data_IF_644624774599
#
_entry.id   IF_644624774599
#
_cell.length_a   1.000
_cell.length_b   1.000
_cell.length_c   1.000
_cell.angle_alpha   90.00
_cell.angle_beta   90.00
_cell.angle_gamma   90.00
#
_symmetry.space_group_name_H-M   'P 1'
#
loop_
_entity.id
_entity.type
_entity.pdbx_description
1 polymer ?
#
# COMPACT_ATOMS: atom_id res chain seq x y z
N UNK A 1 -13.18 15.79 -1.49
CA UNK A 1 -13.23 14.60 -2.33
C UNK A 1 -13.51 13.15 -1.76
N UNK A 2 -14.18 12.32 -2.61
CA UNK A 2 -14.47 10.95 -2.35
C UNK A 2 -13.29 10.54 -3.09
N UNK A 3 -12.91 9.29 -1.48
CA UNK A 3 -11.70 8.85 -2.08
C UNK A 3 -11.90 7.44 -2.08
N UNK A 4 -11.39 6.27 -2.42
CA UNK A 4 -11.63 5.08 -2.73
C UNK A 4 -9.99 4.66 -2.02
N UNK A 5 -10.08 4.09 -0.66
CA UNK A 5 -8.87 3.15 -0.46
C UNK A 5 -9.18 2.04 -0.21
N UNK A 6 -8.60 1.18 -0.91
CA UNK A 6 -7.89 -0.43 -0.71
C UNK A 6 -6.60 -0.71 0.33
N UNK A 7 -7.31 -1.85 0.80
CA UNK A 7 -6.28 -2.09 1.55
C UNK A 7 -6.64 -1.57 3.02
N UNK A 8 -7.78 -0.80 3.33
CA UNK A 8 -8.25 0.27 4.31
C UNK A 8 -7.93 -0.11 5.84
N UNK A 9 -8.21 -1.79 6.00
CA UNK A 9 -8.12 -2.29 7.27
C UNK A 9 -6.31 -2.53 7.88
N UNK A 10 -5.52 -2.79 6.66
CA UNK A 10 -4.05 -2.50 7.19
C UNK A 10 -4.02 -1.73 7.91
N UNK A 11 -2.19 -1.77 8.54
CA UNK A 11 -2.02 -0.77 9.61
C UNK A 11 -1.56 0.36 8.86
N UNK A 12 -0.96 0.67 7.27
CA UNK A 12 -1.14 2.32 6.87
C UNK A 12 -2.42 2.56 6.47
N UNK A 13 -3.24 1.40 5.76
CA UNK A 13 -4.52 1.97 5.40
C UNK A 13 -5.63 2.50 6.61
N UNK A 14 -5.52 1.88 7.78
CA UNK A 14 -6.14 2.38 8.59
C UNK A 14 -6.23 4.08 9.43
N UNK A 15 -4.26 4.26 9.44
CA UNK A 15 -4.01 5.76 9.43
C UNK A 15 -4.45 6.69 8.39
N UNK A 16 -4.19 6.60 7.11
CA UNK A 16 -4.70 6.81 5.96
C UNK A 16 -6.12 7.20 5.82
N UNK A 17 -7.66 6.27 6.39
CA UNK A 17 -8.73 6.03 6.62
C UNK A 17 -8.99 7.60 7.41
N UNK A 18 -8.21 7.25 8.66
CA UNK A 18 -8.51 8.07 9.91
C UNK A 18 -8.07 9.55 9.36
N UNK A 19 -6.85 9.89 8.60
CA UNK A 19 -6.75 10.88 8.29
C UNK A 19 -7.08 11.73 7.23
N UNK A 20 -7.82 10.93 6.61
CA UNK A 20 -8.86 11.40 5.05
C UNK A 20 -10.28 11.71 5.59
N UNK A 21 -10.76 10.92 6.58
CA UNK A 21 -11.84 11.41 7.65
C UNK A 21 -11.84 12.71 8.43
N UNK A 22 -10.54 12.93 9.06
CA UNK A 22 -10.35 14.09 9.56
C UNK A 22 -10.30 15.13 8.60
N UNK A 23 -9.86 15.01 7.69
CA UNK A 23 -10.15 16.31 6.37
C UNK A 23 -10.89 16.16 5.73
N UNK A 24 -12.41 15.75 6.01
CA UNK A 24 -13.60 15.80 5.70
C UNK A 24 -13.68 15.06 4.02
N UNK A 25 -13.01 13.76 3.54
CA UNK A 25 -13.19 13.70 2.61
C UNK A 25 -14.21 12.54 2.72
N UNK A 26 -14.76 12.21 2.04
CA UNK A 26 -15.73 10.73 1.66
C UNK A 26 -14.78 9.48 1.41
N UNK A 27 -14.85 8.73 2.13
CA UNK A 27 -14.23 7.38 1.97
C UNK A 27 -14.90 5.77 1.90
N UNK A 28 -14.36 5.98 1.11
CA UNK A 28 -15.12 4.12 0.87
C UNK A 28 -13.54 3.43 0.98
N UNK A 29 -13.63 2.69 1.99
CA UNK A 29 -12.58 1.60 2.27
C UNK A 29 -12.89 -0.15 1.69
N UNK A 30 -12.06 -0.43 1.08
CA UNK A 30 -11.74 -1.83 0.29
C UNK A 30 -11.08 -2.95 1.10
N UNK A 31 -11.48 -3.69 1.57
CA UNK A 31 -10.76 -4.65 2.32
C UNK A 31 -11.39 -5.89 2.57
N UNK A 32 -10.05 -7.27 2.04
CA UNK A 32 -10.78 -8.77 2.77
C UNK A 32 -11.16 -8.69 4.14
N UNK A 33 -11.32 -7.59 5.34
CA UNK A 33 -11.04 -7.73 6.60
C UNK A 33 -11.71 -6.44 6.96
N UNK A 34 -12.60 -6.60 7.93
CA UNK A 34 -13.38 -5.36 8.39
C UNK A 34 -12.57 -4.60 9.09
N UNK A 35 -12.87 -3.11 9.00
CA UNK A 35 -11.97 -2.13 9.84
C UNK A 35 -11.70 -2.49 11.35
N UNK A 36 -10.59 -1.72 11.62
CA UNK A 36 -10.94 -1.96 13.10
C UNK A 36 -11.22 -1.15 13.74
N UNK A 37 -11.37 -1.65 15.37
CA UNK A 37 -11.91 -0.46 16.18
C UNK A 37 -11.98 0.88 16.37
N UNK A 38 -10.49 0.99 16.06
CA UNK A 38 -9.86 2.44 16.45
C UNK A 38 -9.81 2.68 14.81
N UNK A 39 -10.70 2.78 13.88
CA UNK A 39 -11.08 3.13 12.62
C UNK A 39 -12.00 3.84 12.54
N UNK A 40 -11.56 5.24 11.97
CA UNK A 40 -12.79 6.22 11.94
C UNK A 40 -14.06 5.92 11.12
N UNK A 41 -15.03 6.48 11.43
CA UNK A 41 -15.98 6.13 10.59
C UNK A 41 -16.50 6.57 9.35
N UNK A 42 -16.36 5.18 8.28
CA UNK A 42 -16.48 5.66 6.64
C UNK A 42 -17.11 5.01 5.95
N UNK A 43 -17.44 4.57 4.71
CA UNK A 43 -18.11 3.81 4.08
C UNK A 43 -16.92 2.62 3.70
N UNK A 44 -17.65 1.43 3.56
CA UNK A 44 -16.95 0.04 3.85
C UNK A 44 -17.68 -0.86 3.03
N UNK A 45 -16.86 -1.96 2.09
CA UNK A 45 -16.86 -2.48 1.48
C UNK A 45 -16.07 -3.91 1.67
N UNK A 46 -16.28 -4.78 2.54
CA UNK A 46 -15.62 -6.38 2.26
C UNK A 46 -15.07 -6.85 0.88
N UNK A 47 -14.76 -7.07 0.55
CA UNK A 47 -13.59 -7.36 -1.13
C UNK A 47 -12.48 -8.04 -1.08
N UNK A 48 -12.25 -8.74 -1.99
CA UNK A 48 -11.15 -8.75 -2.44
C UNK A 48 -10.39 -8.09 -4.11
N UNK A 49 -9.43 -7.39 -3.99
CA UNK A 49 -8.98 -6.58 -5.27
C UNK A 49 -9.26 -7.68 -6.16
N UNK A 50 -8.95 -9.02 -5.97
CA UNK A 50 -9.25 -9.82 -6.99
C UNK A 50 -10.35 -10.06 -7.67
N UNK A 51 -11.67 -9.80 -7.06
CA UNK A 51 -12.99 -9.58 -7.66
C UNK A 51 -13.03 -8.95 -7.97
N UNK A 52 -12.78 -9.11 -9.72
CA UNK A 52 -13.00 -7.75 -10.87
C UNK A 52 -14.56 -7.07 -10.24
N UNK A 53 -15.39 -7.70 -10.68
CA UNK A 53 -16.63 -7.20 -10.64
C UNK A 53 -17.17 -6.56 -9.45
N UNK A 54 -16.65 -7.16 -7.96
CA UNK A 54 -16.58 -5.88 -7.15
C UNK A 54 -16.26 -5.01 -6.91
N UNK A 55 -15.32 -4.60 -7.21
CA UNK A 55 -13.80 -3.95 -7.46
C UNK A 55 -14.85 -2.92 -8.40
N UNK A 56 -15.48 -3.28 -9.67
CA UNK A 56 -16.19 -2.65 -10.59
C UNK A 56 -17.43 -2.09 -10.40
N UNK A 57 -17.95 -2.48 -9.40
CA UNK A 57 -19.40 -2.18 -9.03
C UNK A 57 -19.22 -0.93 -7.58
N UNK A 58 -17.98 -1.15 -7.01
CA UNK A 58 -17.78 -0.03 -6.29
C UNK A 58 -17.21 1.09 -6.61
N UNK A 59 -16.38 1.16 -7.78
CA UNK A 59 -16.04 2.09 -8.81
C UNK A 59 -17.50 2.94 -9.06
N UNK A 60 -18.44 2.40 -9.52
CA UNK A 60 -19.93 2.82 -10.61
C UNK A 60 -20.54 3.27 -9.38
N UNK A 61 -20.76 2.82 -8.16
CA UNK A 61 -21.92 3.41 -6.98
C UNK A 61 -21.29 5.03 -5.89
N UNK A 62 -19.51 4.32 -5.61
CA UNK A 62 -19.34 5.51 -4.95
C UNK A 62 -18.92 6.77 -6.05
N UNK A 63 -17.80 6.10 -7.02
CA UNK A 63 -17.86 7.00 -8.54
C UNK A 63 -16.59 7.79 -7.43
N UNK A 64 -15.59 7.78 -7.52
CA UNK A 64 -14.46 8.30 -6.72
C UNK A 64 -13.73 9.00 -7.16
N UNK A 65 -13.09 10.25 -6.85
CA UNK A 65 -12.58 11.51 -7.86
C UNK A 65 -10.90 10.84 -7.35
N UNK A 66 -10.49 10.18 -5.60
CA UNK A 66 -9.06 9.64 -5.96
C UNK A 66 -8.88 8.43 -5.57
N UNK A 67 -8.18 7.87 -5.60
CA UNK A 67 -7.67 6.34 -5.19
C UNK A 67 -6.52 6.63 -4.53
N UNK A 68 -6.38 5.36 -3.17
CA UNK A 68 -4.88 5.34 -2.54
C UNK A 68 -5.03 3.71 -2.59
N UNK A 69 -4.24 2.96 -3.76
CA UNK A 69 -4.16 1.64 -3.11
C UNK A 69 -2.75 0.88 -2.29
N UNK A 70 -3.17 0.67 -1.12
CA UNK A 70 -2.49 0.01 -0.06
C UNK A 70 -2.69 -1.50 -0.06
N UNK A 71 -3.81 -2.23 -0.83
CA UNK A 71 -3.58 -3.59 -0.57
C UNK A 71 -2.82 -4.25 -1.68
N UNK A 72 -2.20 -5.08 -0.53
CA UNK A 72 -1.13 -6.57 -0.94
C UNK A 72 -0.86 -7.18 -0.54
N UNK A 73 -0.18 -8.28 -0.98
CA UNK A 73 -0.07 -9.26 -0.74
C UNK A 73 1.63 -9.34 -0.25
N UNK A 74 1.72 -9.25 1.16
CA UNK A 74 3.09 -9.10 1.28
C UNK A 74 3.37 -9.92 2.47
N UNK A 75 4.43 -10.94 1.88
CA UNK A 75 5.55 -11.89 2.50
C UNK A 75 6.58 -11.92 2.50
N UNK A 76 7.57 -11.92 2.99
CA UNK A 76 9.13 -12.14 2.64
C UNK A 76 9.32 -13.89 2.76
N UNK A 77 8.34 -14.23 3.52
CA UNK A 77 8.73 -16.04 3.23
C UNK A 77 8.73 -16.25 1.37
N UNK A 78 9.87 -16.76 1.46
CA UNK A 78 10.14 -17.19 -0.21
C UNK A 78 9.60 -19.10 0.23
N UNK A 79 8.42 -19.19 -0.19
CA UNK A 79 7.87 -20.56 -0.18
C UNK A 79 7.30 -20.88 -1.94
N UNK A 80 8.14 -20.63 -2.94
CA UNK A 80 7.76 -20.90 -4.08
C UNK A 80 6.46 -20.19 -5.12
N UNK A 81 5.74 -20.07 -4.02
CA UNK A 81 4.02 -19.54 -4.93
C UNK A 81 3.81 -18.31 -5.30
N UNK A 82 4.11 -18.15 -6.59
CA UNK A 82 3.84 -16.62 -7.49
C UNK A 82 2.29 -16.09 -7.15
N UNK A 83 1.42 -17.07 -7.29
CA UNK A 83 -0.25 -17.32 -6.78
C UNK A 83 -0.57 -16.25 -5.77
N UNK A 84 0.22 -16.04 -4.84
CA UNK A 84 -0.33 -15.22 -3.49
C UNK A 84 -0.38 -13.93 -4.03
N UNK A 85 1.18 -13.63 -5.03
CA UNK A 85 1.06 -11.96 -5.46
C UNK A 85 0.56 -11.31 -6.24
N UNK A 86 -0.48 -12.47 -6.61
CA UNK A 86 -1.48 -12.01 -7.96
C UNK A 86 -2.36 -10.75 -7.89
N UNK A 87 -2.61 -10.61 -6.38
CA UNK A 87 -3.41 -9.41 -5.71
C UNK A 87 -2.08 -7.98 -6.41
N UNK A 88 -1.15 -7.85 -5.96
CA UNK A 88 -0.34 -7.03 -6.39
C UNK A 88 -0.19 -6.60 -7.81
N UNK A 89 -0.54 -7.17 -8.97
CA UNK A 89 -0.14 -7.56 -10.42
C UNK A 89 -1.71 -7.22 -11.36
N UNK A 90 -2.75 -8.22 -11.03
CA UNK A 90 -4.02 -8.46 -11.39
C UNK A 90 -4.71 -7.95 -10.95
N UNK A 91 -4.74 -7.73 -9.23
CA UNK A 91 -5.95 -6.76 -8.62
C UNK A 91 -5.24 -5.71 -9.28
N UNK A 92 -4.00 -5.20 -9.31
CA UNK A 92 -3.63 -3.46 -9.61
C UNK A 92 -4.79 -3.51 -10.79
N UNK A 93 -4.52 -4.29 -11.77
CA UNK A 93 -4.90 -4.33 -13.18
C UNK A 93 -6.46 -4.01 -13.13
N UNK A 94 -7.04 -4.71 -12.28
CA UNK A 94 -8.79 -4.64 -11.74
C UNK A 94 -8.72 -3.08 -11.59
N UNK A 95 -8.34 -2.75 -10.60
CA UNK A 95 -8.07 -1.23 -10.17
C UNK A 95 -8.02 -0.38 -11.44
N UNK A 96 -7.02 -0.25 -12.17
CA UNK A 96 -6.70 0.88 -13.09
C UNK A 96 -8.11 0.79 -14.16
N UNK A 97 -8.24 -0.30 -14.29
CA UNK A 97 -9.69 -0.47 -15.62
C UNK A 97 -10.32 -0.22 -14.80
N UNK A 98 -10.75 0.09 -13.55
CA UNK A 98 -12.16 0.49 -13.33
C UNK A 98 -11.85 2.13 -13.02
N UNK A 99 -10.36 2.35 -12.88
CA UNK A 99 -9.96 3.62 -12.73
C UNK A 99 -10.46 4.67 -14.03
N UNK A 100 -10.53 3.88 -15.22
CA UNK A 100 -10.07 4.33 -16.71
C UNK A 100 -11.80 4.42 -16.68
N UNK A 101 -12.38 3.70 -16.16
CA UNK A 101 -13.94 3.61 -16.69
C UNK A 101 -14.85 4.81 -16.14
N UNK A 102 -13.94 5.47 -14.58
CA UNK A 102 -14.62 6.09 -13.95
C UNK A 102 -14.45 7.65 -14.41
N UNK A 103 -15.34 8.65 -15.13
CA UNK A 103 -15.26 9.61 -15.58
C UNK A 103 -15.13 10.76 -14.65
N UNK A 104 -15.25 10.46 -13.22
CA UNK A 104 -14.69 11.26 -12.31
C UNK A 104 -13.27 11.31 -11.58
N UNK A 105 -12.60 10.25 -12.00
CA UNK A 105 -11.46 9.84 -11.48
C UNK A 105 -9.97 11.48 -11.57
N UNK A 106 -9.57 11.65 -10.65
CA UNK A 106 -8.32 12.64 -11.35
C UNK A 106 -7.12 11.81 -10.81
N UNK A 107 -6.97 11.80 -9.70
CA UNK A 107 -5.66 11.07 -9.17
C UNK A 107 -5.74 9.34 -8.29
N UNK A 108 -4.37 8.69 -8.41
CA UNK A 108 -3.98 7.49 -8.13
C UNK A 108 -2.85 7.27 -7.22
N UNK A 109 -3.20 7.04 -6.17
CA UNK A 109 -1.86 6.56 -5.30
C UNK A 109 -1.85 5.07 -5.35
N UNK A 110 -0.62 4.43 -5.80
CA UNK A 110 -0.35 3.23 -5.93
C UNK A 110 0.84 3.16 -4.70
N UNK A 111 1.00 2.56 -4.10
CA UNK A 111 1.40 2.20 -3.17
C UNK A 111 2.60 1.15 -3.48
N UNK A 112 4.24 1.43 -3.45
CA UNK A 112 5.29 0.24 -3.86
C UNK A 112 6.17 -0.02 -2.49
N UNK A 113 7.09 -0.19 -2.79
CA UNK A 113 8.05 -0.44 -1.94
C UNK A 113 9.50 -0.17 -1.87
N UNK A 114 10.02 0.19 -1.05
CA UNK A 114 11.93 0.32 -1.15
C UNK A 114 12.53 -1.11 -1.67
N UNK A 115 11.60 -1.92 -1.43
CA UNK A 115 12.14 -3.50 -1.81
C UNK A 115 12.08 -4.08 -3.22
N UNK A 116 11.98 -3.25 -4.35
CA UNK A 116 12.19 -3.20 -5.68
C UNK A 116 13.20 -3.01 -5.82
N UNK A 117 14.17 -2.22 -5.08
CA UNK A 117 15.64 -1.89 -5.40
C UNK A 117 16.73 -2.41 -4.31
N UNK A 118 17.58 -3.35 -4.39
CA UNK A 118 18.34 -3.88 -3.18
C UNK A 118 19.30 -3.43 -2.58
N UNK A 119 20.17 -2.87 -3.72
CA UNK A 119 21.34 -2.02 -3.04
C UNK A 119 21.68 -0.71 -3.71
N UNK A 120 22.44 0.05 -3.04
CA UNK A 120 22.48 2.01 -3.98
C UNK A 120 21.46 2.41 -4.23
N UNK A 121 21.79 3.67 -5.09
CA UNK A 121 20.71 4.48 -5.64
C UNK A 121 20.48 3.93 -7.12
N UNK A 122 18.99 4.01 -6.91
CA UNK A 122 18.38 3.57 -8.54
C UNK A 122 19.27 4.94 -9.45
N UNK A 123 19.49 4.14 -10.35
CA UNK A 123 19.98 5.47 -11.74
C UNK A 123 18.79 6.27 -12.40
N UNK A 124 17.60 5.92 -12.36
CA UNK A 124 16.63 5.91 -12.85
C UNK A 124 15.02 5.51 -12.27
N UNK A 125 13.94 6.00 -11.92
CA UNK A 125 13.00 5.47 -11.51
C UNK A 125 12.18 3.88 -12.14
N UNK A 126 12.30 3.97 -13.16
CA UNK A 126 12.32 2.28 -13.63
C UNK A 126 13.19 1.48 -13.50
N UNK A 127 14.30 1.54 -12.68
CA UNK A 127 15.29 0.52 -12.11
C UNK A 127 14.83 -0.08 -11.41
N UNK A 128 15.00 -1.37 -11.52
CA UNK A 128 14.15 -2.78 -10.76
C UNK A 128 15.46 -3.85 -10.40
N UNK A 129 15.65 -3.93 -9.42
CA UNK A 129 17.14 -5.17 -8.88
C UNK A 129 16.44 -5.58 -7.48
N UNK A 130 15.35 -6.33 -7.33
CA UNK A 130 14.73 -6.98 -6.62
C UNK A 130 15.73 -7.92 -5.75
N UNK A 131 15.66 -8.70 -4.94
CA UNK A 131 16.19 -9.85 -4.56
C UNK A 131 14.98 -10.60 -3.99
N UNK A 132 13.84 -10.31 -3.66
CA UNK A 132 12.37 -11.12 -3.13
C UNK A 132 11.10 -11.57 -4.22
N UNK A 133 10.60 -12.51 -3.62
CA UNK A 133 9.41 -12.28 -4.90
C UNK A 133 8.37 -11.84 -4.30
N UNK A 134 8.31 -10.58 -3.31
CA UNK A 134 7.35 -9.33 -2.93
C UNK A 134 8.49 -8.51 -3.95
N UNK A 135 9.24 -8.25 -3.73
CA UNK A 135 9.93 -6.96 -4.75
C UNK A 135 9.80 -7.12 -6.04
N UNK A 136 10.10 -7.94 -6.56
CA UNK A 136 9.22 -8.59 -8.37
C UNK A 136 8.35 -8.41 -8.14
N UNK A 137 7.44 -8.93 -7.63
CA UNK A 137 5.59 -8.16 -7.99
C UNK A 137 5.68 -7.18 -7.49
N UNK A 138 6.35 -5.93 -6.78
CA UNK A 138 5.75 -5.06 -6.44
C UNK A 138 6.39 -4.26 -7.69
N UNK A 139 7.38 -4.80 -8.15
CA UNK A 139 8.57 -3.94 -9.68
C UNK A 139 7.58 -4.44 -10.73
N UNK A 140 7.10 -5.41 -10.93
CA UNK A 140 5.79 -5.73 -12.26
C UNK A 140 4.61 -4.93 -11.99
N UNK A 141 4.10 -4.97 -10.88
CA UNK A 141 2.92 -3.86 -10.51
C UNK A 141 3.62 -2.45 -11.26
N UNK A 142 4.56 -2.04 -10.26
CA UNK A 142 4.98 -0.59 -11.23
C UNK A 142 5.27 -0.65 -12.89
N UNK A 143 5.97 -1.43 -13.11
CA UNK A 143 5.60 -1.51 -14.52
C UNK A 143 4.46 -1.34 -15.73
N UNK A 144 3.41 -2.07 -14.51
CA UNK A 144 2.44 -2.13 -15.33
C UNK A 144 1.31 -0.38 -15.33
N UNK A 145 2.05 0.43 -14.31
CA UNK A 145 1.46 1.54 -13.68
C UNK A 145 1.66 2.13 -14.78
N UNK A 146 3.30 1.96 -14.86
CA UNK A 146 3.50 2.73 -15.80
C UNK A 146 3.18 2.87 -17.51
N UNK A 147 3.07 1.49 -18.27
CA UNK A 147 2.28 0.86 -19.14
C UNK A 147 0.97 1.31 -19.08
N UNK A 148 0.28 1.56 -18.11
CA UNK A 148 -1.03 2.11 -18.59
C UNK A 148 -1.11 3.43 -17.83
N UNK A 149 -0.64 4.53 -18.14
CA UNK A 149 -0.35 5.65 -17.38
C UNK A 149 -1.65 5.87 -15.68
N UNK A 150 -1.26 4.73 -15.12
CA UNK A 150 -2.15 4.44 -13.86
C UNK A 150 -3.65 5.16 -13.85
N UNK A 151 -4.19 4.78 -15.22
CA UNK A 151 -5.53 4.89 -15.01
C UNK A 151 -6.23 5.75 -15.01
N UNK A 152 -5.81 6.99 -15.13
CA UNK A 152 -6.20 8.60 -14.86
C UNK A 152 -5.55 9.22 -14.65
N UNK A 153 -6.14 11.13 -14.92
CA UNK A 153 -4.97 11.85 -15.26
C UNK A 153 -3.27 12.47 -14.83
N UNK A 154 -3.82 12.43 -13.11
CA UNK A 154 -2.85 12.16 -11.96
C UNK A 154 -2.76 11.14 -11.46
N UNK A 155 -1.65 10.21 -11.52
CA UNK A 155 -0.64 9.37 -10.79
C UNK A 155 0.42 9.45 -10.42
N UNK A 156 0.88 8.81 -8.72
CA UNK A 156 2.13 8.46 -8.53
C UNK A 156 2.08 7.00 -7.89
N UNK A 157 3.60 6.74 -8.04
CA UNK A 157 3.97 5.72 -6.93
C UNK A 157 4.63 5.86 -6.00
N UNK A 158 4.44 5.67 -4.81
CA UNK A 158 4.85 6.17 -3.22
C UNK A 158 5.67 4.38 -3.02
N UNK A 159 6.81 4.70 -2.33
CA UNK A 159 7.75 3.72 -2.35
C UNK A 159 8.14 4.01 -0.91
N UNK A 160 7.39 3.67 0.13
CA UNK A 160 7.46 3.51 1.22
C UNK A 160 8.83 2.45 1.88
N UNK A 161 9.47 3.37 2.62
CA UNK A 161 10.62 2.44 3.92
C UNK A 161 9.70 1.70 4.93
N UNK A 162 10.30 1.10 5.87
CA UNK A 162 10.19 0.06 7.11
C UNK A 162 9.07 1.97 7.60
N UNK A 163 7.59 1.27 7.82
CA UNK A 163 7.03 1.99 8.59
C UNK A 163 6.80 1.77 9.69
N UNK A 164 6.70 2.60 10.82
CA UNK A 164 6.39 1.94 12.73
C UNK A 164 5.58 3.31 12.83
N UNK A 165 5.24 2.56 13.78
CA UNK A 165 3.84 3.24 14.97
C UNK A 165 2.35 1.93 15.48
N UNK A 166 1.64 3.18 15.98
CA UNK A 166 1.00 1.84 16.68
C UNK A 166 0.08 1.18 15.58
N UNK A 167 0.25 -0.02 15.73
CA UNK A 167 -0.59 -1.13 14.92
C UNK A 167 0.07 -1.90 13.81
N UNK A 168 1.59 -1.21 14.29
CA UNK A 168 2.26 -2.32 13.42
C UNK A 168 2.68 -3.75 14.06
N UNK A 169 3.34 -3.93 13.11
CA UNK A 169 3.34 -5.65 12.61
C UNK A 169 3.51 -6.41 14.49
N UNK A 170 3.41 -7.42 14.95
CA UNK A 170 4.22 -7.95 16.10
C UNK A 170 5.80 -8.25 16.48
N UNK A 171 6.33 -8.34 14.88
CA UNK A 171 7.57 -8.63 15.02
C UNK A 171 8.35 -7.78 15.67
N UNK A 172 8.17 -6.16 14.58
CA UNK A 172 8.25 -4.68 14.68
C UNK A 172 8.45 -4.72 16.35
N UNK A 173 7.11 -4.48 16.81
CA UNK A 173 7.00 -4.31 18.62
C UNK A 173 7.79 -5.18 19.40
N UNK A 174 7.91 -6.65 19.09
CA UNK A 174 8.86 -7.05 19.56
C UNK A 174 10.35 -6.75 19.68
N UNK A 175 11.16 -6.36 18.45
CA UNK A 175 11.97 -5.64 18.63
C UNK A 175 12.06 -4.57 19.06
N UNK A 176 11.25 -3.42 18.71
CA UNK A 176 11.36 -2.02 19.96
C UNK A 176 11.37 -2.34 21.67
N UNK A 177 10.23 -3.33 21.36
CA UNK A 177 10.74 -3.77 23.31
C UNK A 177 11.90 -4.34 23.60
N UNK A 178 12.14 -5.40 23.17
CA UNK A 178 13.90 -5.95 23.05
C UNK A 178 14.58 -4.43 23.57
N UNK A 179 14.82 -3.51 22.52
CA UNK A 179 15.94 -2.09 22.48
C UNK A 179 15.38 -1.09 24.00
N UNK A 180 13.90 -1.63 24.32
CA UNK A 180 13.90 -0.61 25.56
C UNK A 180 14.22 -1.08 26.53
N UNK A 181 13.84 -2.76 26.56
CA UNK A 181 14.45 -2.84 27.74
C UNK A 181 15.94 -3.24 27.63
N UNK A 182 16.68 -2.78 27.02
CA UNK A 182 18.25 -3.09 26.91
C UNK A 182 18.62 -4.46 26.75
N UNK A 183 17.79 -5.27 25.84
CA UNK A 183 17.93 -6.24 25.65
C UNK A 183 18.26 -6.53 23.75
N UNK A 184 18.94 -5.89 23.64
CA UNK A 184 18.88 -5.53 22.20
C UNK A 184 20.81 -6.07 22.30
N UNK A 185 21.02 -6.54 21.44
CA UNK A 185 22.50 -6.41 21.25
C UNK A 185 22.91 -6.35 19.52
N UNK A 186 23.82 -6.01 18.88
CA UNK A 186 24.36 -5.50 17.96
C UNK A 186 24.98 -6.79 17.53
N UNK A 187 24.76 -7.21 16.32
CA UNK A 187 25.17 -8.71 15.85
C UNK A 187 26.19 -8.02 14.58
N UNK A 188 27.47 -8.02 14.20
CA UNK A 188 28.49 -7.69 13.61
C UNK A 188 28.80 -6.32 13.57
N UNK A 189 30.05 -6.37 12.59
CA UNK A 189 30.70 -4.78 12.58
C UNK A 189 30.45 -3.80 11.84
N UNK A 190 29.38 -3.79 11.19
CA UNK A 190 28.29 -3.11 10.22
C UNK A 190 27.78 -2.09 10.58
N UNK A 191 28.04 -0.88 9.84
CA UNK A 191 27.35 0.31 10.00
C UNK A 191 25.80 0.19 9.29
N UNK A 192 25.13 -0.36 9.87
CA UNK A 192 23.56 -0.76 9.08
C UNK A 192 22.41 0.59 8.95
N UNK A 193 22.52 1.57 8.08
CA UNK A 193 21.64 2.61 8.39
C UNK A 193 20.36 1.75 8.03
N UNK A 194 19.14 2.18 8.84
CA UNK A 194 18.23 1.96 8.61
C UNK A 194 16.98 3.22 8.27
N UNK A 195 16.54 3.53 7.33
CA UNK A 195 15.36 4.57 7.16
C UNK A 195 14.32 4.31 7.36
N UNK A 196 13.53 4.42 8.63
CA UNK A 196 12.09 4.04 9.32
C UNK A 196 11.43 5.35 9.01
N UNK A 197 10.09 5.53 8.82
CA UNK A 197 9.17 6.19 8.37
C UNK A 197 7.59 5.88 9.92
N UNK A 198 7.26 6.96 10.16
CA UNK A 198 6.29 7.17 11.09
C UNK A 198 5.04 7.09 10.61
N UNK A 199 4.21 5.70 10.99
CA UNK A 199 3.11 5.93 10.42
C UNK A 199 1.93 7.39 10.20
N UNK A 200 1.74 8.22 11.14
CA UNK A 200 1.11 9.21 10.81
C UNK A 200 2.01 10.28 9.89
N UNK A 201 3.19 10.22 9.72
CA UNK A 201 3.93 10.99 8.57
C UNK A 201 3.34 10.67 7.16
N UNK A 202 3.43 9.18 7.18
CA UNK A 202 3.06 8.75 5.86
C UNK A 202 1.36 8.64 5.89
N UNK A 203 0.78 8.65 6.36
CA UNK A 203 -0.93 9.15 6.36
C UNK A 203 -1.00 10.32 5.57
N UNK A 204 -0.12 11.44 5.92
CA UNK A 204 -0.35 12.79 5.64
C UNK A 204 0.47 13.10 4.26
N UNK A 205 1.30 12.12 3.67
CA UNK A 205 1.81 12.53 2.52
C UNK A 205 0.71 11.96 1.45
N UNK A 206 0.05 10.63 2.03
CA UNK A 206 -0.95 10.48 1.06
C UNK A 206 -2.15 11.13 0.92
N UNK A 207 -2.22 11.98 1.75
CA UNK A 207 -3.50 13.25 1.58
C UNK A 207 -3.03 14.35 0.56
#
# INVERSE_FOLDING_TARGET
MRVLVTGSSGFIGTAVVNRLVEKGHQVLGVDRKEPKADTAQHEFVQADILDRERIDRCFAEFRPEGMIHLAAHMSLREDGSDERYKANTLGTSHLIEASKATAEMRRSIFTSTKYIFRDGQPEHDRHYNPDSTYGRSKAAMEELIWETDGGCPEWCIARPTTIWGPGMSKHYQRFLRMVRDGKYFHIGSGKVKKHMGFVGNAAAQYE
#
